data_IF_004969308274
#
_entry.id   IF_004969308274
#
_cell.length_a   1.000
_cell.length_b   1.000
_cell.length_c   1.000
_cell.angle_alpha   90.00
_cell.angle_beta   90.00
_cell.angle_gamma   90.00
#
_symmetry.space_group_name_H-M   'P 1'
#
loop_
_entity.id
_entity.type
_entity.pdbx_description
1 polymer ?
#
# COMPACT_ATOMS: atom_id res chain seq x y z
N UNK A 1 -11.55 -6.51 -19.01
CA UNK A 1 -9.92 -5.57 -19.10
C UNK A 1 -10.14 -5.12 -20.29
N UNK A 2 -8.72 -4.04 -20.93
CA UNK A 2 -8.54 -3.48 -21.60
C UNK A 2 -7.14 -4.08 -22.28
N UNK A 3 -7.33 -4.99 -23.59
CA UNK A 3 -5.97 -5.19 -24.00
C UNK A 3 -5.22 -4.10 -25.47
N UNK A 4 -4.11 -4.19 -24.62
CA UNK A 4 -3.17 -2.99 -25.70
C UNK A 4 -2.19 -3.45 -26.71
N UNK A 5 -1.88 -3.32 -27.77
CA UNK A 5 -1.33 -4.14 -28.45
C UNK A 5 0.24 -3.14 -28.55
N UNK A 6 0.38 -1.90 -27.92
CA UNK A 6 1.65 -1.39 -27.85
C UNK A 6 1.64 -1.03 -26.39
N UNK A 7 3.05 -1.49 -25.81
CA UNK A 7 2.97 -0.67 -24.58
C UNK A 7 4.78 -0.67 -24.62
N UNK A 8 4.74 0.46 -23.59
CA UNK A 8 6.71 0.94 -23.65
C UNK A 8 6.71 0.23 -22.02
N UNK A 9 7.42 -0.96 -21.53
CA UNK A 9 8.25 -1.37 -20.72
C UNK A 9 9.79 -0.29 -20.53
N UNK A 10 10.07 0.03 -19.31
CA UNK A 10 11.61 0.77 -19.23
C UNK A 10 12.14 1.39 -20.38
N UNK A 11 11.42 2.39 -20.99
CA UNK A 11 11.82 2.84 -22.29
C UNK A 11 11.74 2.00 -23.48
N UNK A 12 11.65 0.42 -23.57
CA UNK A 12 11.80 0.06 -25.10
C UNK A 12 10.01 -0.32 -25.15
N UNK A 13 9.77 -0.23 -26.40
CA UNK A 13 8.45 -0.17 -27.05
C UNK A 13 8.22 -1.57 -27.82
N UNK A 14 7.20 -2.06 -27.12
CA UNK A 14 6.64 -3.51 -27.43
C UNK A 14 5.51 -3.71 -28.22
N UNK A 15 5.47 -4.28 -29.42
CA UNK A 15 4.56 -4.49 -29.90
C UNK A 15 3.48 -6.05 -29.55
N UNK A 16 2.79 -6.28 -28.37
CA UNK A 16 2.12 -7.29 -28.38
C UNK A 16 0.81 -7.14 -27.38
N UNK A 17 0.26 -8.44 -27.58
CA UNK A 17 -1.27 -8.41 -26.58
C UNK A 17 -1.02 -8.16 -25.33
N UNK A 18 -0.92 -7.46 -24.46
CA UNK A 18 -1.13 -7.02 -23.09
C UNK A 18 -2.52 -6.40 -23.00
N UNK A 19 -2.52 -6.82 -21.04
CA UNK A 19 -3.21 -6.04 -20.71
C UNK A 19 -3.04 -4.29 -20.65
N UNK A 20 -3.76 -3.47 -20.50
CA UNK A 20 -3.55 -2.09 -19.77
C UNK A 20 -3.79 -2.15 -18.15
N UNK A 21 -2.10 -2.43 -17.83
CA UNK A 21 -2.25 -2.62 -16.52
C UNK A 21 -0.87 -0.73 -15.88
N UNK A 22 -1.64 -0.80 -15.06
CA UNK A 22 -1.25 0.38 -14.25
C UNK A 22 -0.60 0.35 -13.06
N UNK A 23 0.32 0.20 -12.61
CA UNK A 23 1.45 -0.09 -11.50
C UNK A 23 1.59 1.56 -10.64
N UNK A 24 1.43 1.09 -9.34
CA UNK A 24 1.47 2.41 -8.32
C UNK A 24 2.01 1.62 -7.31
N UNK A 25 3.45 2.56 -6.29
CA UNK A 25 3.50 2.46 -5.38
C UNK A 25 3.08 2.86 -3.97
N UNK A 26 2.19 2.30 -3.64
CA UNK A 26 1.03 2.26 -2.81
C UNK A 26 0.36 0.80 -2.16
N UNK A 27 1.43 -0.19 -2.32
CA UNK A 27 1.18 -1.95 -1.66
C UNK A 27 1.85 -1.90 -0.21
N UNK A 28 1.29 -3.46 0.40
CA UNK A 28 1.98 -3.12 1.67
C UNK A 28 3.43 -3.28 2.20
N UNK A 29 4.30 -3.37 1.06
CA UNK A 29 5.65 -3.14 0.92
C UNK A 29 6.34 -1.82 1.03
N UNK A 30 5.35 -0.96 0.47
CA UNK A 30 6.05 0.32 0.11
C UNK A 30 6.49 0.94 1.12
N UNK A 31 7.65 1.41 0.97
CA UNK A 31 8.69 1.88 2.53
C UNK A 31 7.42 3.87 2.41
N UNK A 32 7.47 3.71 4.12
CA UNK A 32 7.09 4.96 4.32
C UNK A 32 8.37 6.03 4.56
N UNK A 33 8.17 7.31 4.45
CA UNK A 33 9.44 7.99 4.59
C UNK A 33 8.98 9.38 5.13
N UNK A 34 10.10 10.49 5.16
CA UNK A 34 10.02 11.75 5.68
C UNK A 34 10.81 12.75 5.30
N UNK A 35 10.28 12.98 3.71
CA UNK A 35 12.08 14.03 3.26
C UNK A 35 11.23 15.42 2.46
N UNK A 36 12.29 16.62 2.82
CA UNK A 36 12.01 17.73 2.22
C UNK A 36 10.39 18.18 3.08
N UNK A 37 10.24 18.17 4.22
CA UNK A 37 9.31 18.21 5.16
C UNK A 37 7.96 17.93 4.18
N UNK A 38 7.75 16.61 4.15
CA UNK A 38 6.68 15.82 3.39
C UNK A 38 6.62 13.88 4.10
N UNK A 39 5.42 13.89 4.14
CA UNK A 39 5.22 12.39 4.89
C UNK A 39 5.33 11.95 3.30
N UNK A 40 5.72 10.51 2.69
CA UNK A 40 5.48 9.87 1.67
C UNK A 40 5.66 8.80 1.68
N UNK A 41 4.90 7.72 0.79
CA UNK A 41 4.87 6.11 0.12
C UNK A 41 5.46 6.07 -1.10
N UNK A 42 6.50 5.24 -0.77
CA UNK A 42 7.09 4.83 -1.72
C UNK A 42 7.95 5.82 -2.45
N UNK A 43 8.68 5.64 -3.70
CA UNK A 43 8.46 4.18 -4.74
C UNK A 43 9.14 3.03 -3.89
N UNK A 44 10.04 3.10 -3.39
CA UNK A 44 10.66 1.84 -3.01
C UNK A 44 9.67 0.82 -1.96
N UNK A 45 10.25 -0.30 -2.30
CA UNK A 45 9.62 -1.56 -1.58
C UNK A 45 10.06 -2.25 -0.74
N UNK A 46 10.29 -2.74 0.74
CA UNK A 46 10.75 -3.74 1.00
C UNK A 46 10.90 -4.74 0.83
N UNK A 47 9.95 -5.42 0.09
CA UNK A 47 9.58 -6.85 -0.81
C UNK A 47 8.89 -7.61 0.41
N UNK A 48 9.54 -9.19 0.13
CA UNK A 48 9.53 -9.96 0.62
C UNK A 48 10.81 -10.33 2.10
N UNK A 49 11.58 -9.45 1.53
CA UNK A 49 13.11 -9.41 2.27
C UNK A 49 14.25 -8.56 2.03
N UNK A 50 13.75 -7.69 3.18
CA UNK A 50 14.01 -8.13 4.19
C UNK A 50 12.30 -8.02 4.89
N UNK A 51 11.37 -7.29 3.89
CA UNK A 51 10.16 -7.17 4.33
C UNK A 51 9.42 -5.62 4.67
N UNK A 52 8.68 -5.02 5.55
CA UNK A 52 8.33 -4.96 6.81
C UNK A 52 8.78 -5.21 8.21
N UNK A 53 8.85 -4.09 8.83
CA UNK A 53 9.39 -3.97 10.13
C UNK A 53 8.96 -4.90 10.75
N UNK A 54 7.66 -5.08 10.67
CA UNK A 54 7.06 -6.14 11.22
C UNK A 54 7.08 -7.84 11.13
N UNK A 55 7.91 -8.35 9.81
CA UNK A 55 8.26 -9.36 9.98
C UNK A 55 9.71 -9.94 10.62
N UNK A 56 10.10 -8.81 11.62
CA UNK A 56 11.45 -9.25 12.07
C UNK A 56 12.59 -9.71 11.62
N UNK A 57 12.71 -9.08 10.41
CA UNK A 57 13.92 -8.85 9.83
C UNK A 57 14.68 -7.65 9.65
N UNK A 58 14.58 -6.66 10.11
CA UNK A 58 15.33 -5.90 10.01
C UNK A 58 14.97 -4.86 8.76
N UNK A 59 13.91 -5.00 8.50
CA UNK A 59 12.98 -4.50 7.35
C UNK A 59 12.63 -2.72 7.85
N UNK A 60 12.45 -2.13 7.05
CA UNK A 60 12.15 -0.50 7.19
C UNK A 60 10.36 -0.63 7.30
N UNK A 61 10.26 1.09 8.08
CA UNK A 61 8.77 1.18 7.97
C UNK A 61 8.08 1.66 6.85
N UNK A 62 7.18 0.63 6.77
CA UNK A 62 6.32 0.36 5.22
C UNK A 62 4.61 0.65 5.82
N UNK A 63 3.65 0.72 4.84
CA UNK A 63 2.39 0.20 4.87
C UNK A 63 2.01 -0.89 5.54
N UNK A 64 2.72 -1.94 5.97
CA UNK A 64 1.98 -2.70 6.10
C UNK A 64 1.78 -2.57 8.24
N UNK A 65 3.43 -1.69 7.95
CA UNK A 65 3.35 -1.45 9.34
C UNK A 65 2.10 -0.73 10.42
N UNK A 66 2.08 0.41 9.33
CA UNK A 66 1.24 1.96 9.77
C UNK A 66 0.18 1.08 9.88
N UNK A 67 -0.49 0.30 9.23
CA UNK A 67 -1.69 -0.94 9.53
C UNK A 67 -1.63 -1.47 10.62
N UNK A 68 -0.78 -2.15 10.70
CA UNK A 68 -0.53 -2.71 12.19
C UNK A 68 -0.43 -1.90 13.60
N UNK A 69 -0.11 -0.56 13.44
CA UNK A 69 -0.24 0.40 14.32
C UNK A 69 -0.98 0.88 14.49
N UNK A 70 -2.34 1.02 13.47
CA UNK A 70 -3.84 1.60 13.75
C UNK A 70 -4.93 0.33 13.60
N UNK A 71 -3.99 -0.74 13.52
CA UNK A 71 -5.28 -2.29 14.30
C UNK A 71 -5.85 -2.80 13.48
N UNK A 72 -5.78 -2.00 11.75
CA UNK A 72 -6.74 -2.38 11.09
C UNK A 72 -6.03 -3.92 10.37
N UNK A 73 -4.75 -3.90 10.47
CA UNK A 73 -4.08 -5.74 10.31
C UNK A 73 -4.02 -6.05 12.18
N UNK A 74 -4.09 -6.90 12.04
CA UNK A 74 -3.99 -7.99 13.49
C UNK A 74 -3.01 -9.13 13.33
N UNK A 75 -1.83 -8.67 13.94
CA UNK A 75 -1.23 -9.66 13.74
C UNK A 75 -1.51 -10.99 14.52
N UNK A 76 -2.17 -11.42 15.48
CA UNK A 76 -2.70 -12.68 16.21
C UNK A 76 -3.55 -13.59 15.10
N UNK A 77 -4.13 -13.07 13.90
CA UNK A 77 -4.86 -13.64 12.86
C UNK A 77 -3.97 -14.30 11.91
N UNK A 78 -2.50 -14.02 12.18
CA UNK A 78 -1.30 -14.11 11.13
C UNK A 78 -0.54 -15.72 11.36
N UNK A 79 -0.59 -16.72 10.91
CA UNK A 79 0.74 -17.99 10.98
C UNK A 79 1.78 -17.59 11.45
N UNK A 80 2.65 -17.81 12.13
CA UNK A 80 3.96 -18.17 12.68
C UNK A 80 5.17 -18.30 12.08
N UNK A 81 5.17 -17.64 10.64
CA UNK A 81 5.83 -17.57 9.93
C UNK A 81 6.62 -16.79 9.67
N UNK A 82 7.20 -15.69 10.09
CA UNK A 82 8.02 -14.73 10.55
C UNK A 82 9.03 -14.29 11.17
N UNK A 83 9.80 -13.43 11.39
CA UNK A 83 11.47 -13.69 11.88
C UNK A 83 12.18 -13.85 11.10
N UNK A 84 13.53 -14.54 11.53
CA UNK A 84 14.59 -14.56 11.03
C UNK A 84 14.31 -16.26 10.68
N UNK A 85 14.13 -17.06 11.44
CA UNK A 85 13.97 -18.75 11.36
C UNK A 85 12.35 -18.97 10.55
N UNK A 86 11.56 -17.60 10.29
CA UNK A 86 10.21 -18.08 9.43
C UNK A 86 9.39 -19.31 10.41
N UNK A 87 9.54 -18.94 12.50
CA UNK A 87 9.06 -19.58 12.66
C UNK A 87 8.00 -18.51 13.98
N UNK A 88 8.12 -17.43 13.76
CA UNK A 88 7.61 -16.08 14.92
C UNK A 88 6.69 -15.31 14.09
N UNK A 89 5.70 -14.84 15.23
CA UNK A 89 4.61 -13.88 14.65
C UNK A 89 4.93 -12.40 13.92
N UNK A 90 3.78 -11.97 13.80
CA UNK A 90 4.25 -10.57 13.37
C UNK A 90 4.39 -9.78 14.34
N UNK A 91 5.41 -9.24 14.20
CA UNK A 91 6.27 -8.18 15.46
C UNK A 91 5.50 -6.64 15.52
N UNK A 92 4.63 -6.61 16.88
CA UNK A 92 4.04 -4.97 16.37
C UNK A 92 4.70 -4.09 17.20
N UNK A 93 5.66 -4.53 17.61
CA UNK A 93 6.63 -3.91 18.90
C UNK A 93 7.95 -3.52 17.35
N UNK A 94 8.38 -4.23 16.83
CA UNK A 94 9.04 -3.94 15.80
C UNK A 94 8.41 -2.54 14.41
N UNK A 95 7.39 -2.92 14.36
CA UNK A 95 6.21 -1.45 14.09
C UNK A 95 6.62 -0.32 14.24
N UNK A 96 6.40 -0.41 15.93
CA UNK A 96 6.33 1.10 17.05
C UNK A 96 7.58 1.44 17.04
N UNK A 97 8.58 0.61 17.02
CA UNK A 97 9.93 1.22 17.40
C UNK A 97 10.62 2.08 15.91
N UNK A 98 9.95 1.37 14.43
CA UNK A 98 10.55 2.09 13.05
C UNK A 98 10.05 2.91 13.11
N UNK A 99 8.66 3.50 13.71
CA UNK A 99 7.83 4.83 13.15
C UNK A 99 8.33 5.77 14.46
N UNK A 100 9.08 5.30 15.74
CA UNK A 100 9.33 5.84 16.73
C UNK A 100 9.94 7.17 16.53
N UNK A 101 11.57 7.08 16.16
CA UNK A 101 11.95 8.36 15.01
C UNK A 101 11.50 8.86 14.40
N UNK A 102 10.50 8.92 13.76
CA UNK A 102 9.16 10.01 13.11
C UNK A 102 8.41 10.61 13.91
N UNK A 103 7.79 10.01 15.49
CA UNK A 103 6.83 10.57 16.06
C UNK A 103 7.98 11.33 17.29
N UNK A 104 9.22 10.93 17.51
CA UNK A 104 9.82 12.46 18.28
C UNK A 104 10.21 13.32 17.54
N UNK A 105 10.90 13.58 16.23
CA UNK A 105 11.03 14.25 15.12
C UNK A 105 9.23 15.27 14.75
N UNK A 106 8.68 14.53 14.60
CA UNK A 106 7.40 15.48 14.43
C UNK A 106 6.17 15.74 15.20
N UNK A 107 6.51 15.49 16.73
CA UNK A 107 5.91 15.79 17.45
C UNK A 107 4.51 15.16 17.53
N UNK A 108 4.58 14.13 17.24
CA UNK A 108 2.94 13.31 16.66
C UNK A 108 3.20 11.82 17.29
N UNK A 109 1.78 11.39 17.20
CA UNK A 109 1.77 9.88 18.01
C UNK A 109 1.67 8.89 17.05
N UNK A 110 2.22 7.80 17.29
CA UNK A 110 2.76 7.06 16.32
C UNK A 110 1.07 6.55 15.67
N UNK A 111 -0.03 6.32 15.67
CA UNK A 111 -1.74 6.20 15.68
C UNK A 111 -1.45 7.41 14.10
N UNK A 112 -1.70 8.19 14.64
CA UNK A 112 -1.58 9.42 13.89
C UNK A 112 -0.63 9.91 13.02
N UNK A 113 0.35 9.32 12.72
CA UNK A 113 1.33 9.17 11.78
C UNK A 113 0.98 8.26 10.68
N UNK A 114 0.95 7.29 11.07
CA UNK A 114 0.47 6.03 10.64
C UNK A 114 -0.85 6.42 9.68
N UNK A 115 -1.95 7.07 10.14
CA UNK A 115 -3.18 7.10 9.87
C UNK A 115 -2.70 8.15 8.42
N UNK A 116 -1.75 9.04 8.33
CA UNK A 116 -1.97 10.27 7.62
C UNK A 116 -0.99 9.03 6.41
N UNK A 117 0.08 8.84 6.96
CA UNK A 117 0.28 7.86 5.45
C UNK A 117 -0.15 6.91 4.72
N UNK A 118 -1.28 6.26 5.40
CA UNK A 118 -2.08 5.18 5.15
C UNK A 118 -3.36 6.23 4.52
N UNK A 119 -2.91 7.35 4.66
CA UNK A 119 -4.23 8.03 3.69
C UNK A 119 -3.36 8.70 2.92
N UNK A 120 -2.10 9.01 2.03
CA UNK A 120 -1.76 9.60 1.39
C UNK A 120 -1.56 8.28 0.45
N UNK A 121 -1.06 6.47 0.95
CA UNK A 121 -1.11 5.51 -0.25
C UNK A 121 -2.50 5.37 -0.17
N UNK A 122 -3.67 5.68 0.21
CA UNK A 122 -4.88 5.76 -0.10
C UNK A 122 -5.30 6.46 -1.35
N UNK A 123 -5.08 8.04 -1.17
CA UNK A 123 -4.95 9.10 -2.40
C UNK A 123 -3.77 8.39 -3.41
N UNK A 124 -3.20 7.80 -3.20
CA UNK A 124 -2.15 7.42 -4.42
C UNK A 124 -3.13 6.12 -5.09
N UNK A 125 -3.54 5.06 -4.50
CA UNK A 125 -4.75 4.21 -5.26
C UNK A 125 -5.30 4.93 -6.30
N UNK A 126 -6.25 6.26 -5.26
CA UNK A 126 -7.00 6.57 -5.91
C UNK A 126 -7.12 7.65 -7.10
N UNK A 127 -5.60 8.11 -7.39
CA UNK A 127 -5.27 8.64 -8.27
C UNK A 127 -5.04 7.75 -9.19
N UNK A 128 -4.07 6.59 -9.19
CA UNK A 128 -3.75 5.65 -9.95
C UNK A 128 -5.77 5.45 -10.50
N UNK A 129 -6.10 5.10 -9.67
CA UNK A 129 -7.28 4.41 -10.61
C UNK A 129 -8.53 5.21 -11.62
N UNK A 130 -8.28 6.93 -11.42
CA UNK A 130 -8.59 7.96 -11.82
C UNK A 130 -7.47 8.26 -13.37
N UNK A 131 -6.82 7.83 -12.90
CA UNK A 131 -5.69 7.91 -14.42
C UNK A 131 -6.32 6.76 -15.71
N UNK A 132 -7.00 5.66 -15.24
CA UNK A 132 -7.43 4.45 -16.09
C UNK A 132 -8.40 4.73 -16.19
N UNK A 133 -9.58 5.36 -15.60
CA UNK A 133 -11.03 4.89 -15.60
C UNK A 133 -11.65 6.85 -15.85
N UNK A 134 -11.61 7.89 -14.98
CA UNK A 134 -12.40 9.07 -14.94
C UNK A 134 -11.17 9.85 -16.13
N UNK A 135 -10.19 9.98 -16.04
CA UNK A 135 -9.38 10.50 -17.34
C UNK A 135 -9.67 10.15 -18.83
N UNK A 136 -10.34 9.48 -18.65
CA UNK A 136 -10.73 8.30 -20.09
C UNK A 136 -12.51 8.13 -20.29
N UNK A 137 -12.99 9.15 -19.67
CA UNK A 137 -14.35 9.12 -19.78
C UNK A 137 -14.59 8.15 -19.06
N UNK A 138 -14.61 7.32 -18.52
CA UNK A 138 -15.48 6.41 -17.61
C UNK A 138 -15.99 6.79 -16.03
N UNK A 139 -17.30 6.70 -16.31
CA UNK A 139 -17.62 6.91 -15.10
C UNK A 139 -17.73 5.75 -14.08
N UNK A 140 -16.87 5.94 -12.47
CA UNK A 140 -16.51 5.11 -11.87
C UNK A 140 -17.95 4.55 -10.75
N UNK A 141 -18.64 5.53 -10.82
CA UNK A 141 -20.20 5.59 -10.05
C UNK A 141 -20.95 4.24 -10.40
N UNK A 142 -20.81 3.99 -11.96
CA UNK A 142 -21.41 2.70 -12.13
C UNK A 142 -20.51 1.49 -12.25
N UNK A 143 -19.34 1.35 -11.55
CA UNK A 143 -18.92 0.36 -11.31
C UNK A 143 -18.53 -0.36 -10.23
N UNK A 144 -18.02 -1.56 -10.01
CA UNK A 144 -17.51 -2.38 -8.78
C UNK A 144 -16.33 -2.37 -8.38
N UNK A 145 -15.82 -2.06 -7.10
CA UNK A 145 -14.20 -2.40 -6.91
C UNK A 145 -13.92 -3.68 -6.89
N UNK A 146 -13.26 -3.88 -8.16
CA UNK A 146 -12.44 -5.35 -7.38
C UNK A 146 -11.64 -5.63 -6.92
N UNK A 147 -11.47 -6.07 -5.90
CA UNK A 147 -10.10 -5.93 -4.70
C UNK A 147 -9.64 -7.15 -4.79
N UNK A 148 -8.26 -7.36 -4.29
CA UNK A 148 -7.58 -8.84 -4.29
C UNK A 148 -6.56 -9.15 -3.90
N UNK A 149 -5.37 -10.00 -3.10
CA UNK A 149 -4.39 -9.68 -2.62
C UNK A 149 -4.36 -9.53 -1.09
N UNK A 150 -3.19 -9.70 -0.68
CA UNK A 150 -3.17 -9.61 0.92
C UNK A 150 -3.28 -7.99 0.98
N UNK A 151 -2.53 -6.92 0.40
CA UNK A 151 -3.00 -5.74 1.34
C UNK A 151 -3.88 -5.08 0.65
N UNK A 152 -4.55 -4.90 -0.47
CA UNK A 152 -5.79 -4.80 -0.79
C UNK A 152 -7.21 -4.43 -0.09
N UNK A 153 -7.76 -5.44 0.22
CA UNK A 153 -8.90 -5.55 1.43
C UNK A 153 -9.05 -3.97 2.29
N UNK A 154 -7.42 -4.17 2.85
CA UNK A 154 -7.32 -3.25 3.94
C UNK A 154 -7.82 -1.43 3.37
N UNK A 155 -7.50 -1.49 2.20
CA UNK A 155 -8.19 -0.19 1.29
C UNK A 155 -9.72 0.15 0.58
N UNK A 156 -10.00 -1.36 0.73
CA UNK A 156 -11.11 -1.08 -0.34
C UNK A 156 -12.13 -0.36 -0.30
N UNK A 157 -12.62 -0.10 1.18
CA UNK A 157 -14.07 1.13 1.73
C UNK A 157 -13.59 2.71 1.58
N UNK A 158 -12.26 2.75 1.59
CA UNK A 158 -11.71 3.99 1.86
C UNK A 158 -11.43 4.22 0.41
N UNK A 159 -11.06 3.69 -0.45
CA UNK A 159 -10.40 3.92 -2.22
C UNK A 159 -12.34 3.95 -2.65
N UNK A 160 -13.05 3.32 -2.67
CA UNK A 160 -14.55 3.24 -2.93
C UNK A 160 -15.60 4.25 -2.69
N UNK A 161 -15.27 4.93 -1.34
CA UNK A 161 -15.97 5.69 -0.57
C UNK A 161 -15.24 7.31 -1.69
N UNK A 162 -13.65 7.44 -1.55
CA UNK A 162 -13.56 8.40 -2.46
C UNK A 162 -13.28 8.78 -4.02
N UNK A 163 -13.87 7.19 -4.52
CA UNK A 163 -14.34 7.12 -5.96
C UNK A 163 -15.84 7.26 -5.72
N UNK A 164 -16.58 7.38 -4.80
CA UNK A 164 -17.90 7.49 -4.89
C UNK A 164 -18.40 6.25 -5.90
N UNK A 165 -18.14 5.21 -5.34
CA UNK A 165 -18.53 3.97 -5.88
C UNK A 165 -19.02 2.73 -4.53
N UNK A 166 -20.46 2.67 -4.71
CA UNK A 166 -21.29 2.38 -3.74
C UNK A 166 -20.88 0.41 -3.34
N UNK A 167 -19.80 -0.23 -4.61
CA UNK A 167 -19.76 -1.46 -4.47
C UNK A 167 -18.48 -2.00 -4.34
N UNK A 168 -18.03 -2.82 -3.63
CA UNK A 168 -17.07 -3.43 -3.75
C UNK A 168 -17.01 -5.25 -3.47
N UNK A 169 -16.34 -5.89 -4.21
CA UNK A 169 -15.60 -7.50 -4.37
C UNK A 169 -14.92 -7.78 -3.70
N UNK A 170 -14.46 -8.63 -2.84
CA UNK A 170 -13.03 -9.23 -2.23
C UNK A 170 -12.90 -10.21 -2.25
#
# INVERSE_FOLDING_TARGET
>A
YERVFRGEIAGTRLASPMMNIHTVAAGGGSVLSYSAGRLQVGPESAGANPGPACYGKGGPLTVTDANIITGRLRPEFFPPIFGKKGNQNLDKQASIFAIDPFSQKLQRTAETLAEDWLSIATQNMVSAIKKISVQRGYNVLNYCLTVFGGAGGQFACEIAEKLGMSKCLL
#
